data_IF_602329682257
#
_entry.id   IF_602329682257
#
_cell.length_a   1.000
_cell.length_b   1.000
_cell.length_c   1.000
_cell.angle_alpha   90.00
_cell.angle_beta   90.00
_cell.angle_gamma   90.00
#
_symmetry.space_group_name_H-M   'P 1'
#
loop_
_entity.id
_entity.type
_entity.pdbx_description
1 polymer ?
#
# COMPACT_ATOMS: atom_id res chain seq x y z
N UNK A 1 1.66 -23.11 2.37
CA UNK A 1 1.67 -21.80 3.46
C UNK A 1 3.08 -21.42 3.78
N UNK A 2 2.68 -20.16 2.25
CA UNK A 2 3.43 -19.11 2.78
C UNK A 2 2.74 -17.74 2.41
N UNK A 3 2.98 -17.26 3.34
CA UNK A 3 1.95 -15.43 3.63
C UNK A 3 3.34 -14.63 3.24
N UNK A 4 3.90 -14.55 2.16
CA UNK A 4 4.71 -13.50 1.74
C UNK A 4 4.02 -12.17 2.29
N UNK A 5 4.25 -11.81 3.04
CA UNK A 5 4.16 -10.21 3.84
C UNK A 5 5.44 -9.23 2.69
N UNK A 6 4.46 -8.70 2.08
CA UNK A 6 5.63 -7.64 0.77
C UNK A 6 4.95 -6.43 1.09
N UNK A 7 6.07 -5.30 1.90
CA UNK A 7 5.86 -4.10 2.23
C UNK A 7 6.98 -3.20 1.00
N UNK A 8 6.31 -2.69 -0.10
CA UNK A 8 7.07 -2.21 -0.91
C UNK A 8 7.42 -0.78 -0.60
N UNK A 9 8.63 -0.16 -0.84
CA UNK A 9 8.85 1.65 -1.09
C UNK A 9 10.20 1.44 -1.66
N UNK A 10 9.93 2.15 -2.89
CA UNK A 10 10.87 2.68 -3.78
C UNK A 10 11.81 3.42 -3.36
N UNK A 11 13.00 3.31 -3.43
CA UNK A 11 14.10 4.55 -2.65
C UNK A 11 15.22 4.60 -3.62
N UNK A 12 14.69 6.00 -4.20
CA UNK A 12 15.45 6.73 -4.96
C UNK A 12 16.73 7.69 -4.80
N UNK A 13 18.06 7.01 -4.89
CA UNK A 13 18.94 7.58 -4.17
C UNK A 13 19.37 8.67 -5.73
N UNK A 14 19.76 10.04 -5.45
CA UNK A 14 19.77 10.78 -6.06
C UNK A 14 21.40 11.57 -5.22
N UNK A 15 22.11 11.45 -5.67
CA UNK A 15 23.46 12.36 -5.78
C UNK A 15 23.70 13.39 -5.25
N UNK A 16 25.23 13.29 -4.59
CA UNK A 16 25.60 14.13 -3.74
C UNK A 16 25.57 15.80 -4.43
N UNK A 17 26.00 17.05 -3.85
CA UNK A 17 26.80 17.79 -3.40
C UNK A 17 25.94 19.16 -2.17
N UNK A 18 27.33 20.15 -1.85
CA UNK A 18 27.46 20.33 -0.68
C UNK A 18 26.85 22.22 -0.52
N UNK A 19 26.15 22.03 0.65
CA UNK A 19 26.74 23.74 0.61
C UNK A 19 25.21 24.12 1.77
N UNK A 20 25.80 24.60 2.64
CA UNK A 20 24.98 25.82 4.32
C UNK A 20 23.63 26.19 4.14
N UNK A 21 23.03 26.21 5.33
CA UNK A 21 22.89 27.38 6.27
C UNK A 21 21.28 26.93 6.53
N UNK A 22 20.91 26.95 7.97
CA UNK A 22 19.68 26.68 8.86
C UNK A 22 18.25 26.92 8.14
N UNK A 23 17.58 25.93 8.82
CA UNK A 23 16.13 26.53 9.78
C UNK A 23 16.00 25.07 10.13
N UNK A 24 15.80 24.88 11.73
CA UNK A 24 14.91 24.48 12.21
C UNK A 24 13.83 23.07 12.11
N UNK A 25 13.88 21.89 12.85
CA UNK A 25 13.29 20.57 13.12
C UNK A 25 13.30 19.71 12.11
N UNK A 26 14.37 19.21 11.99
CA UNK A 26 14.67 17.94 11.64
C UNK A 26 14.43 16.88 12.80
N UNK A 27 13.40 16.11 12.79
CA UNK A 27 13.21 14.90 13.26
C UNK A 27 13.60 14.06 12.75
N UNK A 28 14.95 13.64 12.96
CA UNK A 28 15.34 12.11 12.66
C UNK A 28 14.57 10.69 12.98
N UNK A 29 13.87 10.69 12.14
CA UNK A 29 12.83 9.42 11.96
C UNK A 29 13.66 8.07 11.29
N UNK A 30 14.99 7.79 12.11
CA UNK A 30 15.51 6.92 12.32
C UNK A 30 14.72 5.39 12.50
N UNK A 31 14.04 5.23 11.29
CA UNK A 31 13.13 4.12 10.89
C UNK A 31 14.12 2.63 11.31
N UNK A 32 14.42 2.34 12.72
CA UNK A 32 14.40 0.72 12.79
C UNK A 32 13.72 0.69 14.06
N UNK A 33 12.85 -0.26 12.77
CA UNK A 33 11.76 -1.45 14.00
C UNK A 33 10.52 -0.80 13.80
N UNK A 34 9.44 -0.52 13.02
CA UNK A 34 8.31 -0.38 12.59
C UNK A 34 7.47 -1.59 13.33
N UNK A 35 7.36 -1.46 14.86
CA UNK A 35 7.10 -2.64 15.02
C UNK A 35 5.91 -3.41 14.45
N UNK A 36 5.63 -4.69 14.33
CA UNK A 36 4.57 -5.48 13.66
C UNK A 36 2.72 -5.41 14.10
N UNK A 37 3.07 -4.62 15.27
CA UNK A 37 1.38 -4.72 15.85
C UNK A 37 1.20 -3.12 15.25
N UNK A 38 1.67 -2.76 14.03
CA UNK A 38 1.02 -1.53 13.49
C UNK A 38 0.43 -1.87 12.09
N UNK A 39 1.15 -3.43 11.59
CA UNK A 39 0.77 -3.50 10.50
C UNK A 39 -0.39 -4.63 10.46
N UNK A 40 -0.50 -5.25 11.50
CA UNK A 40 -1.68 -6.39 11.30
C UNK A 40 -2.87 -5.36 11.28
N UNK A 41 -3.25 -4.60 11.67
CA UNK A 41 -4.45 -3.87 11.55
C UNK A 41 -4.93 -3.93 10.37
N UNK A 42 -4.24 -3.40 9.52
CA UNK A 42 -3.83 -2.79 8.21
C UNK A 42 -4.13 -4.24 7.07
N UNK A 43 -3.30 -5.74 7.30
CA UNK A 43 -3.65 -6.31 6.66
C UNK A 43 -4.72 -7.43 6.88
N UNK A 44 -5.53 -7.15 8.23
CA UNK A 44 -6.51 -7.61 8.43
C UNK A 44 -7.74 -6.69 7.52
N UNK A 45 -7.64 -5.50 7.24
CA UNK A 45 -8.57 -4.93 6.15
C UNK A 45 -8.59 -5.03 5.04
N UNK A 46 -6.95 -5.50 3.90
CA UNK A 46 -6.79 -6.27 3.19
C UNK A 46 -7.57 -7.81 3.17
N UNK A 47 -7.22 -8.54 4.19
CA UNK A 47 -8.24 -9.45 4.02
C UNK A 47 -9.73 -10.00 3.91
N UNK A 48 -10.28 -8.77 4.93
CA UNK A 48 -11.38 -8.46 4.26
C UNK A 48 -11.77 -8.17 3.17
N UNK A 49 -11.23 -6.81 2.14
CA UNK A 49 -11.23 -6.60 0.97
C UNK A 49 -11.62 -8.52 -0.25
N UNK A 50 -10.33 -9.55 0.19
CA UNK A 50 -9.98 -10.83 -0.44
C UNK A 50 -11.06 -11.47 -0.35
N UNK A 51 -12.43 -11.18 1.09
CA UNK A 51 -12.84 -11.95 1.48
C UNK A 51 -14.65 -11.29 0.67
N UNK A 52 -14.73 -10.03 0.12
CA UNK A 52 -15.07 -9.68 -0.65
C UNK A 52 -15.55 -10.17 -2.26
N UNK A 53 -14.03 -10.46 -3.01
CA UNK A 53 -13.80 -10.76 -3.64
C UNK A 53 -14.48 -11.99 -3.76
N UNK A 54 -13.83 -12.45 -2.98
CA UNK A 54 -14.13 -14.27 -3.04
C UNK A 54 -15.74 -14.65 -2.84
N UNK A 55 -16.44 -13.69 -2.02
CA UNK A 55 -18.02 -14.08 -2.14
C UNK A 55 -19.11 -13.39 -3.50
N UNK A 56 -18.22 -12.75 -4.33
CA UNK A 56 -18.32 -12.08 -5.49
C UNK A 56 -18.03 -13.17 -6.30
N UNK A 57 -17.11 -14.47 -6.26
CA UNK A 57 -17.07 -15.11 -7.47
C UNK A 57 -15.57 -15.41 -7.95
N UNK A 58 -14.81 -14.32 -7.13
CA UNK A 58 -13.69 -13.94 -8.10
C UNK A 58 -12.94 -14.28 -7.41
N UNK A 59 -11.09 -14.08 -7.85
CA UNK A 59 -9.92 -14.39 -6.82
C UNK A 59 -9.91 -13.80 -5.47
N UNK A 60 -9.41 -14.71 -4.61
CA UNK A 60 -9.66 -13.89 -3.26
C UNK A 60 -8.28 -13.40 -2.35
N UNK A 61 -8.10 -12.17 -3.36
CA UNK A 61 -6.82 -11.02 -3.13
C UNK A 61 -7.16 -9.61 -2.84
N UNK A 62 -6.93 -9.37 -1.56
CA UNK A 62 -7.54 -7.82 -1.51
C UNK A 62 -6.21 -6.70 -1.01
N UNK A 63 -6.31 -5.56 -0.99
CA UNK A 63 -5.65 -4.66 -0.86
C UNK A 63 -5.83 -3.04 -0.41
N UNK A 64 -5.55 -2.25 0.24
CA UNK A 64 -5.74 -1.37 0.98
C UNK A 64 -4.23 -0.61 1.23
N UNK A 65 -4.63 0.65 0.57
CA UNK A 65 -3.76 2.12 0.54
C UNK A 65 -3.64 2.86 1.70
N UNK A 66 -2.63 2.83 2.83
CA UNK A 66 -2.30 3.23 3.83
C UNK A 66 -2.03 4.71 3.72
N UNK A 67 -2.24 5.78 4.47
CA UNK A 67 -1.24 6.60 4.76
C UNK A 67 -1.81 7.64 6.28
N UNK A 68 -0.36 7.75 6.70
CA UNK A 68 0.27 8.48 8.05
C UNK A 68 -1.38 7.27 8.90
N UNK A 69 -1.28 5.82 8.94
CA UNK A 69 -1.87 5.25 9.81
C UNK A 69 -3.63 5.19 9.86
N UNK A 70 -3.79 5.83 8.42
CA UNK A 70 -5.29 5.43 8.37
C UNK A 70 -5.17 5.03 6.64
N UNK A 71 -6.45 4.25 6.47
CA UNK A 71 -6.91 3.69 4.93
C UNK A 71 -7.19 4.66 4.48
N UNK A 72 -6.96 5.03 3.09
CA UNK A 72 -7.39 6.08 1.89
C UNK A 72 -7.84 5.16 1.39
N UNK A 73 -8.08 4.23 0.75
CA UNK A 73 -8.32 3.58 0.02
C UNK A 73 -8.39 1.75 -0.20
N UNK A 74 -9.47 0.89 -0.62
CA UNK A 74 -9.45 -0.45 -0.56
C UNK A 74 -9.69 -1.16 -1.76
N UNK A 75 -9.70 -2.14 -1.98
CA UNK A 75 -9.38 -3.23 -3.56
C UNK A 75 -9.53 -4.39 -3.53
N UNK A 76 -9.78 -4.96 -4.17
CA UNK A 76 -9.65 -6.19 -4.38
C UNK A 76 -9.63 -7.17 -5.57
N UNK A 77 -9.30 -8.20 -6.04
CA UNK A 77 -9.40 -8.75 -7.66
C UNK A 77 -10.79 -8.73 -8.38
N UNK A 78 -11.25 -8.13 -9.16
CA UNK A 78 -12.14 -7.90 -9.91
C UNK A 78 -11.93 -8.40 -11.38
N UNK A 79 -11.17 -9.22 -11.72
CA UNK A 79 -11.02 -9.69 -12.83
C UNK A 79 -12.20 -10.40 -13.48
N UNK A 80 -12.30 -11.66 -12.49
CA UNK A 80 -13.52 -12.17 -13.34
C UNK A 80 -14.93 -11.49 -13.18
N UNK A 81 -14.88 -10.66 -11.96
CA UNK A 81 -16.30 -9.67 -12.34
C UNK A 81 -16.45 -9.11 -13.01
N UNK A 82 -15.42 -8.20 -13.49
CA UNK A 82 -15.58 -7.42 -14.62
C UNK A 82 -14.99 -7.57 -16.47
N UNK A 83 -14.74 -9.38 -16.12
CA UNK A 83 -13.90 -9.02 -17.70
C UNK A 83 -12.66 -8.86 -17.92
N UNK A 84 -12.08 -8.26 -16.69
CA UNK A 84 -10.96 -7.53 -17.06
C UNK A 84 -9.22 -8.30 -16.86
N UNK A 85 -7.91 -8.27 -17.65
CA UNK A 85 -6.84 -8.30 -17.47
C UNK A 85 -6.22 -7.59 -16.29
N UNK A 86 -6.24 -6.75 -15.49
CA UNK A 86 -6.11 -5.44 -15.22
C UNK A 86 -6.16 -5.20 -13.85
N UNK A 87 -7.58 -5.27 -13.58
CA UNK A 87 -8.37 -5.57 -12.41
C UNK A 87 -8.06 -5.99 -11.11
N UNK A 88 -6.46 -6.14 -11.05
CA UNK A 88 -5.96 -6.71 -9.81
C UNK A 88 -6.48 -5.83 -8.46
N UNK A 89 -6.14 -6.35 -7.45
CA UNK A 89 -6.61 -5.66 -6.06
C UNK A 89 -5.98 -4.48 -6.18
N UNK A 90 -4.34 -4.68 -6.56
CA UNK A 90 -3.78 -2.92 -6.27
C UNK A 90 -4.13 -1.95 -7.44
N UNK A 91 -4.86 -2.38 -8.23
CA UNK A 91 -5.03 -1.47 -9.39
C UNK A 91 -6.17 -1.27 -9.00
N UNK A 92 -7.35 -1.63 -8.55
CA UNK A 92 -9.17 -1.76 -8.34
C UNK A 92 -8.66 -0.45 -6.92
N UNK A 93 -8.18 -0.53 -5.98
CA UNK A 93 -7.25 0.11 -4.59
C UNK A 93 -7.02 1.14 -4.93
N UNK A 94 -6.12 1.45 -6.38
CA UNK A 94 -5.69 2.67 -6.83
C UNK A 94 -6.54 3.34 -7.32
N UNK A 95 -7.33 2.99 -8.31
CA UNK A 95 -8.02 3.76 -8.89
C UNK A 95 -9.38 3.99 -8.01
N UNK A 96 -9.77 3.79 -7.06
CA UNK A 96 -10.65 3.99 -5.87
C UNK A 96 -10.21 4.94 -5.04
N UNK A 97 -8.53 5.11 -4.85
CA UNK A 97 -7.98 6.24 -4.22
C UNK A 97 -8.31 7.85 -5.29
N UNK A 98 -8.50 7.37 -6.25
CA UNK A 98 -8.34 8.60 -7.54
C UNK A 98 -7.21 9.38 -8.07
N UNK A 99 -7.13 10.16 -8.44
CA UNK A 99 -6.01 10.96 -9.23
C UNK A 99 -4.98 11.29 -7.74
N UNK A 100 -4.51 11.10 -7.55
CA UNK A 100 -3.54 11.25 -6.33
C UNK A 100 -1.92 12.31 -7.28
N UNK A 101 -1.58 13.07 -5.75
CA UNK A 101 0.10 13.29 -6.64
C UNK A 101 1.50 12.50 -6.43
N UNK A 102 2.31 13.00 -6.80
CA UNK A 102 3.46 11.53 -6.53
C UNK A 102 4.05 12.20 -5.23
N UNK A 103 3.54 12.71 -4.30
CA UNK A 103 3.82 13.27 -3.41
C UNK A 103 3.31 12.67 -2.56
N UNK A 104 1.95 12.58 -2.52
CA UNK A 104 0.91 12.21 -1.62
C UNK A 104 1.02 10.13 -1.76
N UNK A 105 0.95 9.67 -2.75
CA UNK A 105 2.09 8.37 -2.84
C UNK A 105 3.59 8.03 -1.78
N UNK A 106 4.01 8.73 -1.77
CA UNK A 106 5.46 8.88 -1.10
C UNK A 106 5.31 8.37 0.24
N UNK A 107 4.38 8.97 0.60
CA UNK A 107 4.04 8.63 2.14
C UNK A 107 3.04 7.97 2.52
N UNK A 108 2.76 6.82 1.44
CA UNK A 108 1.97 5.46 1.22
C UNK A 108 2.25 4.82 1.75
N UNK A 109 1.75 3.51 2.17
CA UNK A 109 1.79 2.06 2.10
C UNK A 109 0.85 0.87 1.51
N UNK A 110 0.97 0.15 0.60
CA UNK A 110 0.45 -0.47 0.17
C UNK A 110 0.26 -1.80 0.69
N UNK A 111 -0.66 -2.58 1.63
CA UNK A 111 -0.86 -3.59 1.76
C UNK A 111 -1.92 -4.59 0.73
N UNK A 112 -1.22 -5.58 0.61
CA UNK A 112 -1.79 -6.62 -0.43
C UNK A 112 -1.84 -8.10 0.73
N UNK A 113 -3.06 -8.99 -0.33
CA UNK A 113 -2.18 -10.58 0.56
C UNK A 113 -1.84 -11.46 -0.42
N UNK A 114 -1.14 -10.80 -1.21
CA UNK A 114 -0.34 -11.09 -2.23
C UNK A 114 0.63 -10.71 -2.67
N UNK A 115 1.94 -11.13 -2.88
CA UNK A 115 2.92 -10.71 -3.48
C UNK A 115 2.54 -10.10 -4.96
N UNK A 116 2.57 -8.67 -5.35
CA UNK A 116 2.60 -8.15 -6.60
C UNK A 116 3.47 -8.52 -7.91
#
# INVERSE_FOLDING_TARGET
EDKSIITTRKNSRTGSLSGHSNASHGGDFSMSHVSPMIHAPFISEALAEARVGLAEGGIPIGCVLVRNNQVIARGYNRRIQRGSVILHAEMDCLESAGRQTAAFYKECILYTTLSP
#
